data_IF_613482192610
#
_entry.id   IF_613482192610
#
_cell.length_a   1.000
_cell.length_b   1.000
_cell.length_c   1.000
_cell.angle_alpha   90.00
_cell.angle_beta   90.00
_cell.angle_gamma   90.00
#
_symmetry.space_group_name_H-M   'P 1'
#
loop_
_entity.id
_entity.type
_entity.pdbx_description
1 polymer ?
#
# COMPACT_ATOMS: atom_id res chain seq x y z
N UNK A 1 3.15 35.81 41.10
CA UNK A 1 2.57 35.13 39.88
C UNK A 1 2.57 33.94 38.94
N UNK A 2 3.68 33.12 38.91
CA UNK A 2 4.19 32.51 38.31
C UNK A 2 3.64 31.07 38.14
N UNK A 3 3.41 30.61 39.46
CA UNK A 3 2.89 29.35 40.00
C UNK A 3 1.59 28.86 39.43
N UNK A 4 0.89 29.90 39.30
CA UNK A 4 -0.72 29.95 38.81
C UNK A 4 -0.82 29.41 37.11
N UNK A 5 -0.40 29.17 36.45
CA UNK A 5 0.21 29.18 35.13
C UNK A 5 0.48 28.22 34.47
N UNK A 6 0.95 27.48 35.80
CA UNK A 6 1.43 25.80 35.44
C UNK A 6 0.77 25.14 36.03
N UNK A 7 -0.04 25.09 37.16
CA UNK A 7 -1.29 24.51 37.58
C UNK A 7 -1.97 24.09 36.65
N UNK A 8 -2.89 25.37 35.47
CA UNK A 8 -3.55 25.06 34.90
C UNK A 8 -3.42 24.55 33.71
N UNK A 9 -2.02 24.59 32.59
CA UNK A 9 -1.73 23.45 31.97
C UNK A 9 -1.64 22.13 32.55
N UNK A 10 -1.18 21.67 33.64
CA UNK A 10 -1.31 20.49 34.35
C UNK A 10 -2.92 19.62 33.93
N UNK A 11 -3.74 20.89 34.83
CA UNK A 11 -5.08 20.04 34.29
C UNK A 11 -5.92 20.05 32.95
N UNK A 12 -5.02 20.52 32.31
CA UNK A 12 -5.39 20.86 30.69
C UNK A 12 -4.89 19.36 30.38
N UNK A 13 -3.74 19.21 30.37
CA UNK A 13 -2.86 17.84 30.35
C UNK A 13 -4.02 16.32 30.63
N UNK A 14 -3.99 16.63 31.67
CA UNK A 14 -4.52 15.16 32.43
C UNK A 14 -6.16 15.05 32.31
N UNK A 15 -7.16 15.96 31.61
CA UNK A 15 -8.23 16.01 31.07
C UNK A 15 -8.32 15.62 29.48
N UNK A 16 -7.01 15.99 28.77
CA UNK A 16 -6.82 15.25 27.38
C UNK A 16 -6.71 14.06 27.72
N UNK A 17 -6.07 13.45 28.49
CA UNK A 17 -5.40 12.06 28.94
C UNK A 17 -6.22 11.42 29.06
N UNK A 18 -7.41 12.29 29.87
CA UNK A 18 -8.45 10.94 30.69
C UNK A 18 -9.82 11.24 29.60
N UNK A 19 -9.80 11.85 28.44
CA UNK A 19 -10.77 11.91 27.88
C UNK A 19 -10.45 10.83 26.49
N UNK A 20 -8.98 11.16 26.53
CA UNK A 20 -8.47 10.02 25.25
C UNK A 20 -8.34 8.44 25.96
N UNK A 21 -8.05 8.14 26.74
CA UNK A 21 -8.19 7.06 27.30
C UNK A 21 -9.69 6.06 27.48
N UNK A 22 -10.54 7.20 28.07
CA UNK A 22 -12.58 7.00 28.27
C UNK A 22 -12.84 6.58 26.49
N UNK A 23 -12.51 7.43 25.79
CA UNK A 23 -12.69 7.68 23.73
C UNK A 23 -12.09 5.57 23.66
N UNK A 24 -10.75 5.52 23.98
CA UNK A 24 -10.38 4.37 23.53
C UNK A 24 -10.30 3.34 24.16
N UNK A 25 -11.01 2.87 25.42
CA UNK A 25 -11.53 2.32 26.31
C UNK A 25 -13.16 1.89 25.56
N UNK A 26 -13.70 2.60 25.32
CA UNK A 26 -15.39 2.74 24.47
C UNK A 26 -15.01 1.86 23.10
N UNK A 27 -13.75 2.77 22.50
CA UNK A 27 -13.53 1.57 20.79
C UNK A 27 -13.06 0.92 20.95
N UNK A 28 -12.22 -0.12 21.88
CA UNK A 28 -11.39 -0.71 22.08
C UNK A 28 -11.67 -1.87 20.97
N UNK A 29 -12.98 -2.25 20.75
CA UNK A 29 -13.13 -3.65 19.48
C UNK A 29 -12.66 -2.95 18.42
N UNK A 30 -13.16 -2.15 18.18
CA UNK A 30 -12.99 -0.74 16.62
C UNK A 30 -11.39 -0.63 16.16
N UNK A 31 -10.77 -0.33 17.34
CA UNK A 31 -9.04 -0.33 17.49
C UNK A 31 -8.17 -1.51 16.97
N UNK A 32 -8.73 -2.98 17.37
CA UNK A 32 -8.40 -3.93 17.21
C UNK A 32 -8.68 -4.51 15.94
N UNK A 33 -9.83 -4.23 15.24
CA UNK A 33 -10.00 -4.31 14.00
C UNK A 33 -9.18 -3.71 13.10
N UNK A 34 -8.84 -2.41 13.40
CA UNK A 34 -7.82 -1.86 12.52
C UNK A 34 -5.96 -2.22 13.15
N UNK A 35 -6.11 -2.59 14.08
CA UNK A 35 -4.60 -2.90 14.50
C UNK A 35 -4.35 -4.67 13.60
N UNK A 36 -5.77 -5.25 13.82
CA UNK A 36 -5.28 -6.20 13.01
C UNK A 36 -6.02 -6.39 11.40
N UNK A 37 -6.27 -5.60 10.44
CA UNK A 37 -6.20 -4.93 9.50
C UNK A 37 -4.93 -4.66 9.30
N UNK A 38 -4.35 -3.97 9.75
CA UNK A 38 -2.37 -3.44 9.69
C UNK A 38 -1.57 -4.33 9.28
N UNK A 39 -1.92 -5.16 10.72
CA UNK A 39 -1.25 -6.45 10.97
C UNK A 39 -1.00 -7.54 9.69
N UNK A 40 -2.19 -7.86 8.95
CA UNK A 40 -2.73 -8.40 8.18
C UNK A 40 -1.94 -7.81 6.46
N UNK A 41 -2.21 -6.34 6.27
CA UNK A 41 -1.54 -6.03 5.12
C UNK A 41 0.14 -6.06 5.55
N UNK A 42 0.50 -5.61 6.26
CA UNK A 42 1.90 -5.95 6.12
C UNK A 42 2.79 -7.04 6.59
N UNK A 43 1.98 -8.54 6.66
CA UNK A 43 1.70 -9.16 5.97
C UNK A 43 2.10 -9.60 4.63
N UNK A 44 0.83 -9.53 4.19
CA UNK A 44 0.99 -9.45 2.72
C UNK A 44 1.73 -8.55 2.25
N UNK A 45 2.26 -7.33 2.24
CA UNK A 45 3.63 -6.78 1.80
C UNK A 45 4.98 -6.99 1.94
N UNK A 46 5.09 -7.47 3.34
CA UNK A 46 6.56 -8.66 3.63
C UNK A 46 6.18 -10.09 2.60
N UNK A 47 4.84 -10.64 2.04
CA UNK A 47 4.97 -11.31 1.44
C UNK A 47 5.21 -10.81 -0.15
N UNK A 48 4.72 -10.17 -0.40
CA UNK A 48 4.74 -9.50 -1.79
C UNK A 48 6.19 -8.84 -1.85
N UNK A 49 7.21 -8.37 -1.19
CA UNK A 49 8.41 -8.02 -1.19
C UNK A 49 9.26 -9.15 -1.36
N UNK A 50 9.12 -10.00 -0.33
CA UNK A 50 9.91 -11.57 -0.51
C UNK A 50 9.52 -11.79 -1.45
N UNK A 51 8.20 -11.83 -2.09
CA UNK A 51 8.67 -13.01 -3.09
C UNK A 51 9.01 -12.27 -4.59
N UNK A 52 8.72 -11.10 -4.63
CA UNK A 52 9.54 -9.94 -5.68
C UNK A 52 10.77 -10.27 -5.65
N UNK A 53 11.44 -11.06 -7.19
CA UNK A 53 12.38 -11.22 -7.38
C UNK A 53 13.50 -9.67 -7.35
N UNK A 54 13.71 -8.55 -6.28
CA UNK A 54 13.77 -7.61 -6.03
C UNK A 54 15.19 -7.40 -6.64
N UNK A 55 16.37 -8.27 -6.58
CA UNK A 55 17.46 -8.55 -7.23
C UNK A 55 17.46 -8.70 -8.85
N UNK A 56 16.33 -9.37 -9.31
CA UNK A 56 16.13 -10.11 -10.36
C UNK A 56 14.76 -10.06 -11.36
N UNK A 57 13.99 -8.70 -11.11
CA UNK A 57 13.19 -8.47 -11.81
C UNK A 57 12.90 -9.08 -13.31
N UNK A 58 14.45 -9.74 -13.52
CA UNK A 58 14.88 -10.01 -14.55
C UNK A 58 15.58 -11.20 -14.92
N UNK A 59 15.28 -11.88 -15.55
CA UNK A 59 16.02 -13.52 -15.21
C UNK A 59 17.32 -13.32 -16.30
N UNK A 60 18.73 -14.08 -16.28
CA UNK A 60 19.39 -13.44 -16.79
C UNK A 60 19.51 -14.08 -18.23
N UNK A 61 18.53 -15.04 -18.07
CA UNK A 61 18.91 -15.38 -19.72
C UNK A 61 17.96 -14.40 -20.57
N UNK A 62 17.24 -13.47 -20.14
CA UNK A 62 16.30 -12.18 -20.96
C UNK A 62 17.42 -11.75 -21.85
N UNK A 63 18.66 -11.70 -21.25
CA UNK A 63 19.39 -10.89 -21.94
C UNK A 63 20.76 -11.99 -22.49
N UNK A 64 21.58 -11.21 -23.85
CA UNK A 64 22.57 -11.87 -24.84
C UNK A 64 23.48 -10.79 -24.83
N UNK A 65 24.77 -11.36 -24.50
CA UNK A 65 26.01 -10.22 -24.58
C UNK A 65 25.83 -9.71 -26.43
N UNK A 66 26.18 -8.30 -26.10
CA UNK A 66 26.12 -7.84 -27.42
C UNK A 66 24.68 -7.17 -27.66
N UNK A 67 23.35 -8.18 -27.20
CA UNK A 67 21.83 -7.26 -26.92
C UNK A 67 21.71 -5.50 -26.47
N UNK A 68 21.27 -4.78 -27.69
CA UNK A 68 21.40 -3.25 -26.58
C UNK A 68 19.90 -3.85 -25.63
N UNK A 69 20.31 -2.96 -24.36
CA UNK A 69 18.86 -3.11 -23.55
C UNK A 69 18.32 -2.23 -23.13
N UNK A 70 16.80 -2.68 -23.13
CA UNK A 70 16.20 -2.14 -23.10
C UNK A 70 15.75 -1.20 -21.52
N UNK A 71 16.59 -1.12 -20.76
CA UNK A 71 16.34 -1.46 -19.24
C UNK A 71 17.79 -0.92 -18.84
N UNK A 72 17.66 -0.48 -17.57
CA UNK A 72 18.48 0.35 -16.82
C UNK A 72 18.70 -0.99 -15.36
N UNK A 73 19.69 -1.48 -15.35
CA UNK A 73 19.98 -2.38 -14.25
C UNK A 73 20.70 -1.98 -13.38
N UNK A 74 20.29 -1.23 -12.21
CA UNK A 74 21.78 -1.23 -10.84
C UNK A 74 21.29 -2.08 -9.82
N UNK A 75 22.40 -2.55 -9.14
CA UNK A 75 22.68 -3.36 -7.89
C UNK A 75 22.00 -2.61 -6.62
N UNK A 76 21.22 -3.34 -5.88
CA UNK A 76 20.55 -2.59 -4.84
C UNK A 76 21.67 -3.75 -3.61
N UNK A 77 22.50 -4.29 -3.74
CA UNK A 77 23.46 -5.20 -3.25
C UNK A 77 25.13 -4.94 -3.25
N UNK A 78 25.52 -5.68 -2.20
CA UNK A 78 27.06 -5.19 -2.48
C UNK A 78 27.52 -7.12 -2.13
N UNK A 79 28.55 -7.53 -3.53
CA UNK A 79 28.16 -9.08 -3.73
C UNK A 79 30.10 -9.11 -3.83
N UNK A 80 30.67 -9.46 -2.81
CA UNK A 80 32.26 -9.80 -3.08
C UNK A 80 32.34 -10.65 -3.91
N UNK A 81 33.68 -10.66 -4.42
CA UNK A 81 34.23 -12.25 -5.56
C UNK A 81 33.70 -13.80 -4.57
N UNK A 82 33.65 -14.18 -5.36
CA UNK A 82 33.63 -15.32 -4.87
C UNK A 82 34.42 -16.55 -6.14
N UNK A 83 34.52 -17.76 -5.94
CA UNK A 83 35.30 -18.75 -6.63
C UNK A 83 34.25 -18.56 -8.30
N UNK A 84 32.87 -18.54 -8.27
CA UNK A 84 32.16 -19.14 -9.37
C UNK A 84 32.29 -17.70 -10.44
N UNK A 85 32.45 -16.52 -9.72
CA UNK A 85 32.20 -14.92 -10.13
C UNK A 85 33.38 -14.62 -9.63
N UNK A 86 34.42 -14.28 -10.14
CA UNK A 86 35.40 -13.34 -9.74
C UNK A 86 35.53 -11.84 -9.52
N UNK A 87 34.28 -11.06 -10.09
CA UNK A 87 33.96 -9.83 -10.00
C UNK A 87 33.16 -9.75 -8.61
N UNK A 88 33.48 -8.72 -7.96
CA UNK A 88 32.83 -7.48 -6.98
C UNK A 88 31.52 -7.05 -8.32
N UNK A 89 30.21 -7.30 -7.28
CA UNK A 89 29.53 -6.07 -7.31
C UNK A 89 29.30 -5.02 -6.28
N UNK A 90 28.99 -3.44 -6.52
CA UNK A 90 29.11 -2.82 -5.66
C UNK A 90 27.50 -2.33 -5.62
N UNK A 91 26.88 -1.84 -4.43
CA UNK A 91 25.66 -1.45 -4.24
C UNK A 91 25.67 0.17 -5.00
N UNK A 92 24.76 0.34 -5.69
CA UNK A 92 24.53 1.52 -6.64
C UNK A 92 25.32 1.44 -7.75
N UNK A 93 25.72 0.11 -8.06
CA UNK A 93 26.43 -0.01 -9.42
C UNK A 93 25.30 -0.31 -10.54
N UNK A 94 25.50 0.23 -11.98
CA UNK A 94 25.01 0.22 -13.28
C UNK A 94 25.26 -1.15 -13.92
N UNK A 95 24.84 -2.18 -14.00
CA UNK A 95 25.34 -3.42 -14.23
C UNK A 95 25.54 -3.30 -16.03
N UNK A 96 23.54 -3.18 -15.68
CA UNK A 96 23.42 -2.80 -17.74
C UNK A 96 22.72 -1.38 -17.37
N UNK A 97 22.77 -0.84 -19.05
CA UNK A 97 22.44 0.51 -19.34
C UNK A 97 21.42 0.25 -20.21
N UNK A 98 20.23 1.16 -20.10
CA UNK A 98 19.55 0.87 -21.55
C UNK A 98 20.23 1.79 -22.52
N UNK A 99 19.95 1.27 -23.46
CA UNK A 99 20.33 1.67 -25.09
C UNK A 99 22.27 1.44 -24.92
N UNK A 100 22.44 0.52 -24.31
CA UNK A 100 23.68 0.23 -24.63
C UNK A 100 23.76 -1.50 -24.63
N UNK A 101 24.78 -1.87 -25.19
CA UNK A 101 24.99 -3.53 -25.62
C UNK A 101 25.34 -3.96 -24.23
N UNK A 102 24.72 -4.86 -23.95
CA UNK A 102 25.30 -5.96 -22.61
C UNK A 102 26.32 -6.54 -23.25
N UNK A 103 27.43 -6.78 -21.56
CA UNK A 103 28.34 -7.08 -21.87
C UNK A 103 28.73 -8.19 -21.10
N UNK A 104 29.93 -9.34 -21.91
CA UNK A 104 29.84 -10.32 -21.13
C UNK A 104 30.26 -10.31 -19.60
N UNK A 105 30.64 -9.32 -19.22
CA UNK A 105 31.27 -8.82 -17.66
C UNK A 105 29.50 -8.53 -16.72
N UNK A 106 28.76 -7.52 -17.61
CA UNK A 106 27.72 -7.16 -17.24
C UNK A 106 26.97 -8.71 -17.39
N UNK A 107 26.90 -9.43 -18.37
CA UNK A 107 26.09 -10.64 -18.14
C UNK A 107 26.00 -11.05 -16.72
N UNK A 108 27.72 -11.92 -16.97
CA UNK A 108 28.43 -12.24 -15.41
C UNK A 108 27.69 -11.78 -14.05
N UNK A 109 27.85 -10.95 -13.80
CA UNK A 109 26.92 -9.56 -12.50
C UNK A 109 26.27 -9.96 -12.48
N UNK A 110 25.14 -10.17 -13.73
CA UNK A 110 23.43 -10.50 -13.29
C UNK A 110 23.55 -11.79 -13.08
N UNK A 111 24.50 -13.02 -13.55
CA UNK A 111 23.77 -14.00 -13.55
C UNK A 111 24.76 -14.39 -11.91
N UNK A 112 25.24 -13.72 -11.04
CA UNK A 112 26.17 -13.43 -9.98
C UNK A 112 24.58 -12.88 -9.12
N UNK A 113 23.99 -11.95 -9.17
CA UNK A 113 23.32 -11.51 -8.49
C UNK A 113 21.88 -12.56 -8.55
N UNK A 114 21.57 -13.24 -9.67
CA UNK A 114 20.53 -14.06 -9.58
C UNK A 114 20.62 -15.56 -9.09
N UNK A 115 22.36 -15.93 -8.76
CA UNK A 115 22.37 -16.87 -8.05
C UNK A 115 22.39 -16.54 -6.03
N UNK A 116 22.50 -15.11 -5.81
CA UNK A 116 22.51 -14.79 -4.41
C UNK A 116 21.49 -14.92 -3.73
N UNK A 117 21.93 -15.44 -2.15
CA UNK A 117 20.80 -15.75 -1.82
C UNK A 117 19.47 -14.66 -1.87
N UNK A 118 18.09 -14.77 -1.36
CA UNK A 118 16.97 -14.15 -1.76
C UNK A 118 17.07 -13.00 -0.85
N UNK A 119 16.81 -11.57 -0.99
CA UNK A 119 17.07 -10.44 -0.59
C UNK A 119 16.17 -9.50 -0.43
N UNK A 120 15.13 -9.33 1.20
CA UNK A 120 14.60 -8.87 1.37
C UNK A 120 14.94 -7.19 1.34
N UNK A 121 14.33 -6.54 -0.17
CA UNK A 121 14.17 -5.36 0.43
C UNK A 121 13.25 -4.07 2.05
N UNK A 122 14.22 -4.40 2.94
CA UNK A 122 13.76 -3.81 4.19
C UNK A 122 13.77 -2.56 4.10
N UNK A 123 14.21 -1.37 2.98
CA UNK A 123 13.99 -0.02 3.01
C UNK A 123 12.28 -0.20 2.55
N UNK A 124 11.99 -0.78 1.25
CA UNK A 124 10.80 -0.81 0.62
C UNK A 124 9.72 -0.99 1.75
N UNK A 125 10.03 -1.91 2.65
CA UNK A 125 9.30 -2.35 3.31
C UNK A 125 9.26 -1.78 4.61
N UNK A 126 9.86 -0.75 5.10
CA UNK A 126 9.93 -0.20 6.15
C UNK A 126 8.98 1.34 5.52
N UNK A 127 9.26 1.54 4.37
CA UNK A 127 8.88 2.46 3.37
C UNK A 127 7.24 2.34 3.78
N UNK A 128 6.45 1.30 3.04
CA UNK A 128 5.11 1.07 2.77
C UNK A 128 4.77 0.49 4.30
N UNK A 129 5.73 0.26 5.62
CA UNK A 129 4.58 -0.38 6.81
C UNK A 129 4.39 1.30 7.62
N UNK A 130 5.22 2.23 6.88
CA UNK A 130 5.41 4.06 7.65
C UNK A 130 4.12 4.38 6.56
N UNK A 131 4.12 4.50 5.48
CA UNK A 131 2.73 4.54 4.99
C UNK A 131 1.29 4.12 5.72
N UNK A 132 1.43 2.36 5.58
CA UNK A 132 0.41 2.02 5.98
C UNK A 132 -0.09 2.30 7.96
N UNK A 133 0.72 2.81 8.31
CA UNK A 133 0.56 3.36 9.71
C UNK A 133 0.17 4.66 9.71
N UNK A 134 0.73 5.30 8.83
CA UNK A 134 0.05 6.60 8.27
C UNK A 134 -1.68 6.55 7.98
N UNK A 135 -2.02 6.11 7.15
CA UNK A 135 -2.83 5.69 6.22
C UNK A 135 -4.06 5.37 7.69
N UNK A 136 -3.58 4.06 8.72
CA UNK A 136 -4.81 3.46 9.63
C UNK A 136 -4.65 4.49 10.54
N UNK A 137 -4.17 5.38 10.34
CA UNK A 137 -3.70 6.71 11.91
C UNK A 137 -5.22 7.67 11.35
N UNK A 138 -4.98 7.90 9.66
CA UNK A 138 -5.87 9.01 8.95
C UNK A 138 -7.43 7.99 8.91
N UNK A 139 -7.22 7.15 8.53
CA UNK A 139 -8.58 6.18 8.67
C UNK A 139 -9.37 6.40 10.03
N UNK A 140 -8.58 5.72 10.80
CA UNK A 140 -9.17 6.37 12.27
C UNK A 140 -9.61 7.69 12.45
N UNK A 141 -8.63 8.99 12.37
CA UNK A 141 -9.35 10.15 12.24
C UNK A 141 -10.59 10.36 11.62
N UNK A 142 -10.62 9.68 10.37
CA UNK A 142 -11.77 9.93 9.17
C UNK A 142 -12.99 9.53 9.44
N UNK A 143 -13.54 8.50 10.24
CA UNK A 143 -14.13 7.88 10.65
C UNK A 143 -14.38 8.47 11.84
N UNK A 144 -13.99 8.79 12.55
CA UNK A 144 -14.36 9.90 13.88
C UNK A 144 -15.84 10.79 13.76
N UNK A 145 -16.74 10.55 14.32
CA UNK A 145 -18.36 11.34 14.07
C UNK A 145 -18.16 12.49 14.12
N UNK A 146 -17.46 12.91 14.22
CA UNK A 146 -17.11 14.64 14.25
C UNK A 146 -16.99 15.06 12.79
N UNK A 147 -16.55 13.57 11.67
CA UNK A 147 -16.63 14.17 10.19
C UNK A 147 -17.53 13.32 9.49
N UNK A 148 -17.65 11.98 10.37
CA UNK A 148 -18.86 11.47 9.20
C UNK A 148 -20.35 11.54 9.91
N UNK A 149 -20.46 12.35 10.86
CA UNK A 149 -21.59 12.69 11.62
C UNK A 149 -22.15 11.37 12.51
N UNK A 150 -21.75 10.29 12.01
CA UNK A 150 -22.36 8.91 12.50
C UNK A 150 -21.11 7.93 13.48
N UNK A 151 -21.08 7.40 14.44
CA UNK A 151 -20.46 6.37 14.65
C UNK A 151 -20.28 5.27 14.12
N UNK A 152 -19.49 4.83 13.56
CA UNK A 152 -18.91 3.35 12.76
C UNK A 152 -18.97 2.30 14.05
N UNK A 153 -20.21 1.35 13.73
CA UNK A 153 -20.26 0.18 14.78
C UNK A 153 -18.88 -0.82 14.62
N UNK A 154 -19.37 -2.02 15.75
CA UNK A 154 -17.95 -2.80 14.98
C UNK A 154 -18.40 -3.58 13.98
N UNK A 155 -19.46 -3.93 13.60
CA UNK A 155 -19.70 -4.68 12.53
C UNK A 155 -19.58 -4.19 11.09
N UNK A 156 -19.39 -2.52 10.83
CA UNK A 156 -19.43 -2.01 9.80
C UNK A 156 -17.40 -1.40 10.03
N UNK A 157 -16.87 -1.88 11.19
CA UNK A 157 -15.27 -1.66 11.43
C UNK A 157 -14.89 -2.85 10.48
N UNK A 158 -15.47 -4.25 10.80
CA UNK A 158 -15.00 -5.13 10.15
C UNK A 158 -14.87 -5.20 8.98
N UNK A 159 -16.28 -4.79 8.61
CA UNK A 159 -16.87 -4.59 6.98
C UNK A 159 -15.68 -4.09 6.43
N UNK A 160 -15.39 -2.70 6.85
CA UNK A 160 -14.72 -1.84 6.26
C UNK A 160 -13.16 -2.65 6.09
N UNK A 161 -12.52 -3.06 7.17
CA UNK A 161 -11.35 -3.71 7.31
C UNK A 161 -11.27 -4.93 6.33
N UNK A 162 -12.10 -5.79 6.33
CA UNK A 162 -12.46 -7.05 5.28
C UNK A 162 -11.87 -6.60 3.67
N UNK A 163 -13.01 -5.68 3.64
CA UNK A 163 -12.71 -5.12 2.41
C UNK A 163 -11.41 -4.35 1.74
N UNK A 164 -10.99 -3.35 2.77
CA UNK A 164 -9.21 -2.92 2.56
C UNK A 164 -8.26 -4.22 2.66
N UNK A 165 -8.60 -4.83 3.10
CA UNK A 165 -7.59 -5.96 3.36
C UNK A 165 -7.49 -6.84 2.06
N UNK A 166 -8.29 -7.19 1.74
CA UNK A 166 -8.69 -8.06 0.23
C UNK A 166 -8.39 -7.55 -0.72
N UNK A 167 -8.64 -5.76 -0.91
CA UNK A 167 -8.51 -5.18 -2.26
C UNK A 167 -6.47 -4.57 -1.85
N UNK A 168 -6.38 -4.75 -0.73
CA UNK A 168 -4.41 -4.73 -0.80
C UNK A 168 -4.28 -5.90 -1.05
N UNK A 169 -4.14 -6.73 -0.26
CA UNK A 169 -4.22 -8.30 -1.00
C UNK A 169 -4.04 -8.67 -2.51
N UNK A 170 -5.04 -8.44 -2.84
CA UNK A 170 -5.50 -8.66 -4.50
C UNK A 170 -4.35 -7.54 -5.67
N UNK A 171 -4.38 -6.32 -4.48
CA UNK A 171 -3.41 -5.21 -5.58
C UNK A 171 -1.90 -5.72 -5.44
N UNK A 172 -1.54 -6.02 -4.31
CA UNK A 172 -0.18 -6.80 -3.71
C UNK A 172 0.32 -8.16 -4.73
N UNK A 173 -0.54 -8.93 -4.59
CA UNK A 173 -0.74 -10.41 -5.25
C UNK A 173 -0.62 -9.95 -6.53
N UNK A 174 -1.46 -9.16 -7.23
CA UNK A 174 -1.84 -8.76 -9.01
C UNK A 174 -0.35 -8.06 -9.39
N UNK A 175 0.11 -7.58 -8.45
CA UNK A 175 1.60 -7.03 -9.23
C UNK A 175 2.35 -8.06 -9.37
N UNK A 176 2.29 -9.16 -8.94
CA UNK A 176 3.51 -10.20 -9.12
C UNK A 176 3.64 -11.05 -10.26
N UNK A 177 1.82 -11.08 -10.56
CA UNK A 177 1.45 -12.16 -11.89
C UNK A 177 1.19 -11.12 -13.53
N UNK A 178 2.60 -11.32 -14.02
CA UNK A 178 1.99 -11.08 -15.84
C UNK A 178 0.42 -12.27 -16.03
N UNK A 179 -0.04 -11.38 -16.87
CA UNK A 179 -0.14 -9.84 -17.06
C UNK A 179 -0.34 -8.89 -16.74
N UNK A 180 -0.92 -9.23 -15.36
CA UNK A 180 -1.53 -7.82 -14.22
C UNK A 180 -0.62 -6.86 -13.51
N UNK A 181 0.54 -7.01 -13.76
CA UNK A 181 1.57 -6.40 -13.66
C UNK A 181 1.79 -5.20 -14.77
N UNK A 182 0.85 -5.31 -15.69
CA UNK A 182 0.42 -4.19 -16.94
C UNK A 182 -0.81 -3.23 -16.02
N UNK A 183 -0.13 -1.59 -16.02
CA UNK A 183 -0.96 -0.28 -15.25
C UNK A 183 -2.56 -0.52 -15.50
N UNK A 184 -2.84 -0.94 -16.38
CA UNK A 184 -4.41 -1.25 -16.75
C UNK A 184 -4.82 -2.20 -16.46
N UNK A 185 -4.38 -3.34 -16.21
CA UNK A 185 -5.38 -4.55 -16.18
C UNK A 185 -5.70 -5.10 -14.63
N UNK A 186 -4.28 -4.53 -13.86
CA UNK A 186 -5.09 -5.00 -12.33
C UNK A 186 -5.82 -3.50 -11.93
N UNK A 187 -6.02 -2.41 -12.40
CA UNK A 187 -7.06 -1.67 -11.60
C UNK A 187 -8.95 -2.58 -12.28
N UNK A 188 -8.45 -2.91 -13.25
CA UNK A 188 -10.39 -3.34 -14.06
C UNK A 188 -10.88 -4.90 -12.91
N UNK A 189 -9.55 -5.58 -12.85
CA UNK A 189 -9.85 -6.23 -11.65
C UNK A 189 -10.02 -6.62 -10.25
N UNK A 190 -9.44 -5.33 -9.35
CA UNK A 190 -9.58 -5.38 -8.61
C UNK A 190 -11.50 -4.52 -7.69
N UNK A 191 -11.98 -5.47 -7.03
CA UNK A 191 -13.36 -5.53 -7.06
C UNK A 191 -13.77 -4.09 -6.04
N UNK A 192 -12.93 -2.96 -6.22
CA UNK A 192 -12.91 -1.40 -5.73
C UNK A 192 -13.93 -0.39 -5.82
N UNK A 193 -14.80 -0.61 -6.85
CA UNK A 193 -16.17 0.36 -6.91
C UNK A 193 -17.40 -0.81 -6.30
N UNK A 194 -17.40 -2.05 -6.89
CA UNK A 194 -18.27 -3.01 -5.65
C UNK A 194 -18.16 -2.39 -4.46
N UNK A 195 -17.28 -2.67 -3.70
CA UNK A 195 -17.09 -2.29 -2.27
C UNK A 195 -17.23 -1.27 -1.47
N UNK A 196 -16.81 0.27 -2.47
CA UNK A 196 -17.20 1.56 -2.14
C UNK A 196 -18.47 1.70 -2.84
N UNK A 197 -19.31 0.89 -3.88
CA UNK A 197 -20.86 0.61 -3.77
C UNK A 197 -21.64 0.37 -2.54
N UNK A 198 -21.28 -0.84 -2.00
CA UNK A 198 -21.76 -1.42 -1.11
C UNK A 198 -21.54 -0.81 0.21
N UNK A 199 -20.37 -0.08 0.78
CA UNK A 199 -20.03 0.80 1.65
C UNK A 199 -21.23 2.12 1.50
N UNK A 200 -21.72 2.63 0.46
CA UNK A 200 -22.00 4.11 0.16
C UNK A 200 -23.84 3.57 0.54
N UNK A 201 -24.12 2.77 -0.11
CA UNK A 201 -25.03 1.90 -0.44
C UNK A 201 -25.80 1.57 1.65
N UNK A 202 -25.00 0.94 2.15
CA UNK A 202 -25.16 0.51 3.45
C UNK A 202 -24.85 1.19 4.75
N UNK A 203 -24.04 2.33 4.36
CA UNK A 203 -23.53 3.55 5.38
C UNK A 203 -24.05 5.08 5.03
N UNK A 204 -23.32 5.68 4.18
CA UNK A 204 -23.88 6.81 3.62
C UNK A 204 -22.51 7.05 2.48
N UNK A 205 -22.94 7.89 2.05
CA UNK A 205 -22.22 8.68 0.69
C UNK A 205 -21.02 9.57 1.22
N UNK A 206 -20.89 9.62 2.26
CA UNK A 206 -19.58 10.33 2.86
C UNK A 206 -18.59 9.67 3.53
N UNK A 207 -19.17 8.38 3.83
CA UNK A 207 -18.53 6.91 3.84
C UNK A 207 -17.89 6.21 2.96
N UNK A 208 -18.74 6.33 1.86
CA UNK A 208 -18.39 5.87 0.61
C UNK A 208 -17.34 6.62 0.18
N UNK A 209 -17.03 8.29 0.14
CA UNK A 209 -16.03 8.85 -0.49
C UNK A 209 -14.73 8.67 0.34
N UNK A 210 -14.96 8.74 1.30
CA UNK A 210 -13.85 8.77 2.35
C UNK A 210 -13.11 6.88 2.13
N UNK A 211 -14.03 6.22 1.95
CA UNK A 211 -13.68 4.76 1.81
C UNK A 211 -12.59 4.88 0.16
N UNK A 212 -13.53 5.76 -0.76
CA UNK A 212 -12.69 5.36 -1.94
C UNK A 212 -11.12 6.01 -2.00
N UNK A 213 -10.91 7.13 -0.76
CA UNK A 213 -9.84 7.22 -1.50
C UNK A 213 -8.77 6.82 -0.24
N UNK A 214 -9.19 6.34 0.94
CA UNK A 214 -8.95 4.98 1.16
C UNK A 214 -8.15 4.02 0.96
N UNK A 215 -9.04 3.28 -0.18
CA UNK A 215 -8.81 1.71 -1.08
C UNK A 215 -7.97 2.65 -2.06
N UNK A 216 -7.85 3.37 -2.50
CA UNK A 216 -6.31 4.18 -3.72
C UNK A 216 -5.41 4.20 -3.16
N UNK A 217 -5.45 4.84 -1.90
CA UNK A 217 -3.81 4.86 -1.19
C UNK A 217 -3.46 3.30 -0.81
N UNK A 218 -4.33 2.37 -0.13
CA UNK A 218 -4.27 1.19 -0.35
C UNK A 218 -3.59 0.11 -1.61
N UNK A 219 -4.36 0.85 -2.75
CA UNK A 219 -3.56 0.00 -3.77
C UNK A 219 -2.21 1.21 -4.06
N UNK A 220 -2.04 2.49 -3.90
CA UNK A 220 -0.86 3.23 -4.23
C UNK A 220 0.54 2.13 -2.99
N UNK A 221 -0.08 2.15 -2.02
CA UNK A 221 0.71 1.42 -1.21
C UNK A 221 1.44 -0.48 -1.65
N UNK A 222 0.52 -1.48 -1.91
CA UNK A 222 0.56 -2.53 -2.63
C UNK A 222 1.05 -2.24 -4.12
N UNK A 223 1.56 -1.31 -4.63
CA UNK A 223 1.69 -1.46 -6.05
C UNK A 223 2.67 -0.29 -6.54
N UNK A 224 3.95 -0.32 -5.51
CA UNK A 224 4.58 0.89 -5.28
C UNK A 224 5.36 1.71 -7.28
N UNK A 225 5.12 1.10 -7.56
CA UNK A 225 5.71 1.44 -8.84
C UNK A 225 4.97 1.96 -9.47
N UNK A 226 4.03 2.64 -9.66
CA UNK A 226 2.56 2.84 -10.69
C UNK A 226 1.55 3.62 -10.00
N UNK A 227 1.71 4.80 -9.74
CA UNK A 227 0.36 5.46 -9.67
C UNK A 227 -0.82 5.30 -10.34
N UNK A 228 -0.65 4.47 -11.47
CA UNK A 228 -1.56 4.63 -12.24
C UNK A 228 -3.16 3.97 -11.93
N UNK A 229 -2.57 2.80 -11.35
CA UNK A 229 -3.91 2.23 -10.84
C UNK A 229 -4.80 2.69 -9.24
N UNK A 230 -3.92 3.18 -8.58
CA UNK A 230 -4.67 4.24 -7.45
C UNK A 230 -5.36 4.82 -8.19
N UNK A 231 -5.16 6.27 -9.22
CA UNK A 231 -5.69 6.56 -9.64
C UNK A 231 -7.12 6.34 -10.24
N UNK A 232 -6.88 5.20 -10.95
CA UNK A 232 -7.96 4.68 -11.88
C UNK A 232 -8.86 4.13 -10.81
N UNK A 233 -8.88 3.36 -9.68
CA UNK A 233 -9.20 3.12 -8.92
C UNK A 233 -9.93 3.91 -7.83
N UNK A 234 -9.01 5.20 -7.52
CA UNK A 234 -9.87 6.32 -6.66
C UNK A 234 -11.15 6.91 -7.60
N UNK A 235 -11.06 7.34 -9.20
CA UNK A 235 -12.05 7.81 -10.13
C UNK A 235 -13.21 6.78 -10.21
N UNK A 236 -12.77 5.51 -10.52
CA UNK A 236 -13.83 4.63 -10.60
C UNK A 236 -14.82 4.74 -9.34
N UNK A 237 -14.08 5.05 -8.00
CA UNK A 237 -14.97 4.79 -6.78
C UNK A 237 -15.62 6.08 -6.52
N UNK A 238 -15.43 6.88 -6.59
CA UNK A 238 -15.78 8.37 -6.58
C UNK A 238 -17.09 8.21 -7.48
N UNK A 239 -16.96 7.89 -9.02
CA UNK A 239 -17.81 7.99 -9.88
C UNK A 239 -19.02 6.77 -9.38
N UNK A 240 -18.79 5.73 -9.13
CA UNK A 240 -19.96 4.89 -8.40
C UNK A 240 -20.33 5.57 -7.18
N UNK A 241 -20.28 6.29 -6.52
CA UNK A 241 -21.35 6.91 -5.08
C UNK A 241 -22.00 8.31 -5.70
N UNK A 242 -21.69 8.65 -7.03
CA UNK A 242 -22.27 9.85 -7.40
C UNK A 242 -23.69 8.57 -7.76
N UNK A 243 -23.02 7.89 -8.65
CA UNK A 243 -24.74 7.44 -9.42
C UNK A 243 -25.61 6.38 -8.26
N UNK A 244 -24.80 6.27 -7.20
CA UNK A 244 -25.61 5.62 -6.25
C UNK A 244 -26.92 6.82 -5.63
N UNK A 245 -26.03 8.18 -5.11
CA UNK A 245 -26.73 9.67 -5.10
C UNK A 245 -28.05 9.26 -6.59
N UNK A 246 -27.32 9.36 -7.69
CA UNK A 246 -28.76 9.86 -8.34
C UNK A 246 -29.51 8.72 -8.94
N UNK A 247 -29.37 7.40 -8.06
CA UNK A 247 -30.46 6.58 -8.40
C UNK A 247 -30.96 6.53 -6.99
N UNK A 248 -30.92 6.78 -6.14
CA UNK A 248 -31.87 7.46 -4.92
C UNK A 248 -32.77 8.36 -5.13
N UNK A 249 -31.83 9.17 -5.81
CA UNK A 249 -32.96 10.57 -6.33
C UNK A 249 -34.14 10.51 -7.07
N UNK A 250 -33.62 9.57 -8.10
CA UNK A 250 -34.62 9.27 -8.65
C UNK A 250 -35.82 8.34 -8.39
N UNK A 251 -35.48 7.85 -7.75
CA UNK A 251 -36.43 6.51 -6.83
C UNK A 251 -37.51 7.35 -6.08
N UNK A 252 -36.79 8.31 -5.03
CA UNK A 252 -37.61 9.24 -4.23
C UNK A 252 -38.21 10.12 -4.32
N UNK A 253 -37.99 10.27 -5.92
CA UNK A 253 -38.72 11.76 -6.60
C UNK A 253 -40.07 10.56 -7.67
N UNK A 254 -40.28 9.80 -8.00
CA UNK A 254 -41.44 8.96 -8.49
C UNK A 254 -42.28 8.28 -7.78
#
# INVERSE_FOLDING_TARGET
MKKEKTKKNWSSFSYIKDSISQTLAKNYGILLVFLGAFLACVLISFFVISSTETVMAYSASEFEVGQIADKTIVSDVSLPPDAAYPFSVEEGEKIVRKGFPVTEIGLSKLEKLAAAPEYIDYKALSDGVLFLMLLAAMTFFLFNPIFCGTSVSLKEAILLAVFFVATHGLAGVGSLVQPFNQPYNLPIILPCTLFVLLVTVMFSQTHGVIFSFILSLGVLNAHQENIIPSLFVLASCLASTRVVRSLFVFILSG
#
